data_IF_253809948727
#
_entry.id   IF_253809948727
#
_cell.length_a   1.000
_cell.length_b   1.000
_cell.length_c   1.000
_cell.angle_alpha   90.00
_cell.angle_beta   90.00
_cell.angle_gamma   90.00
#
_symmetry.space_group_name_H-M   'P 1'
#
loop_
_entity.id
_entity.type
_entity.pdbx_description
1 polymer ?
#
# COMPACT_ATOMS: atom_id res chain seq x y z
N UNK A 1 -16.71 -4.52 -0.73
CA UNK A 1 -15.41 -4.72 -1.19
C UNK A 1 -14.97 -6.09 -0.57
N UNK A 2 -14.63 -6.84 -1.03
CA UNK A 2 -14.53 -8.59 -1.29
C UNK A 2 -12.85 -8.65 0.05
N UNK A 3 -12.96 -8.74 1.10
CA UNK A 3 -11.72 -8.99 2.00
C UNK A 3 -10.90 -9.89 1.53
N UNK A 4 -9.88 -10.10 0.89
CA UNK A 4 -8.64 -11.21 0.67
C UNK A 4 -8.36 -11.84 2.23
N UNK A 5 -8.32 -13.10 1.94
CA UNK A 5 -7.77 -14.08 3.54
C UNK A 5 -6.29 -13.60 3.63
N UNK A 6 -5.81 -13.23 2.64
CA UNK A 6 -4.30 -12.90 2.46
C UNK A 6 -3.79 -11.66 2.89
N UNK A 7 -4.83 -10.56 2.78
CA UNK A 7 -4.29 -8.94 2.83
C UNK A 7 -3.97 -8.48 3.97
N UNK A 8 -3.22 -8.08 3.77
CA UNK A 8 -2.20 -7.00 5.15
C UNK A 8 -2.99 -5.72 5.01
N UNK A 9 -4.40 -5.88 5.96
CA UNK A 9 -5.20 -4.81 6.27
C UNK A 9 -4.73 -4.84 7.77
N UNK A 10 -4.07 -3.45 8.07
CA UNK A 10 -3.20 -3.57 9.65
C UNK A 10 -3.16 -1.80 9.58
N UNK A 11 -4.57 -1.32 10.56
CA UNK A 11 -4.64 0.45 11.13
C UNK A 11 -5.24 -0.02 12.37
N UNK A 12 -4.82 1.04 13.30
CA UNK A 12 -4.59 1.01 14.44
C UNK A 12 -6.06 1.95 15.30
N UNK A 13 -7.02 1.94 15.56
CA UNK A 13 -7.75 2.35 16.62
C UNK A 13 -8.28 2.54 17.98
N UNK A 14 -8.53 3.31 18.52
CA UNK A 14 -8.83 2.95 19.74
C UNK A 14 -9.18 1.65 20.61
N UNK A 15 -10.36 1.22 19.33
CA UNK A 15 -10.76 -0.01 19.42
C UNK A 15 -9.97 -1.41 19.59
N UNK A 16 -8.76 -1.22 18.55
CA UNK A 16 -7.56 -2.52 18.33
C UNK A 16 -7.29 -2.06 16.98
N UNK A 17 -7.11 -3.10 16.13
CA UNK A 17 -6.48 -3.72 15.09
C UNK A 17 -7.84 -3.25 14.09
N UNK A 18 -8.06 -2.50 13.05
CA UNK A 18 -9.07 -2.48 12.07
C UNK A 18 -8.88 -2.40 10.82
N UNK A 19 -9.31 -2.54 9.81
CA UNK A 19 -9.01 -2.31 7.73
C UNK A 19 -8.87 -1.01 8.07
N UNK A 20 -7.75 -0.87 7.58
CA UNK A 20 -7.43 0.65 6.92
C UNK A 20 -8.02 1.41 6.18
N UNK A 21 -9.44 2.16 6.82
CA UNK A 21 -9.69 2.87 6.31
C UNK A 21 -9.45 3.95 4.79
N UNK A 22 -8.32 4.12 4.54
CA UNK A 22 -7.88 4.75 3.57
C UNK A 22 -7.68 3.88 2.34
N UNK A 23 -7.89 2.76 2.28
CA UNK A 23 -8.18 1.59 0.93
C UNK A 23 -9.49 1.78 0.89
N UNK A 24 -10.36 3.00 0.30
CA UNK A 24 -11.66 2.90 -0.14
C UNK A 24 -12.28 1.75 -1.18
N UNK A 25 -11.00 1.88 -2.37
CA UNK A 25 -11.33 0.48 -3.04
C UNK A 25 -10.02 0.19 -3.63
N UNK A 26 -10.36 -1.47 -3.98
CA UNK A 26 -9.05 -2.11 -4.19
C UNK A 26 -9.78 -2.66 -5.84
N UNK A 27 -8.92 -2.50 -7.09
CA UNK A 27 -8.98 -2.62 -7.92
C UNK A 27 -8.15 -4.12 -8.55
N UNK A 28 -8.49 -4.81 -9.24
CA UNK A 28 -8.71 -6.48 -9.48
C UNK A 28 -7.61 -6.62 -10.38
N UNK A 29 -8.10 -5.44 -12.37
CA UNK A 29 -7.75 -5.41 -13.31
C UNK A 29 -7.82 -3.94 -13.47
N UNK A 30 -6.93 -3.54 -14.73
CA UNK A 30 -6.71 -2.20 -15.05
C UNK A 30 -8.31 -1.67 -15.66
N UNK A 31 -9.74 -2.94 -16.69
CA UNK A 31 -10.65 -2.48 -16.69
C UNK A 31 -11.74 -2.11 -15.73
N UNK A 32 -11.14 -3.06 -14.45
CA UNK A 32 -11.76 -2.32 -12.93
C UNK A 32 -11.85 -0.63 -12.30
N UNK A 33 -10.28 -0.19 -12.88
CA UNK A 33 -10.07 1.10 -12.05
C UNK A 33 -9.79 1.80 -13.45
N UNK A 34 -9.83 1.51 -15.00
CA UNK A 34 -10.36 2.55 -15.86
C UNK A 34 -11.77 3.07 -15.91
N UNK A 35 -12.60 2.34 -15.57
CA UNK A 35 -14.20 2.44 -15.71
C UNK A 35 -14.53 3.36 -14.93
N UNK A 36 -13.48 4.15 -13.97
CA UNK A 36 -13.76 5.34 -13.11
C UNK A 36 -13.35 6.65 -13.68
N UNK A 37 -12.42 5.98 -14.99
CA UNK A 37 -11.80 7.85 -16.03
C UNK A 37 -13.19 7.69 -16.97
N UNK A 38 -13.66 9.08 -17.38
CA UNK A 38 -14.45 9.48 -18.07
C UNK A 38 -13.92 9.87 -19.45
N UNK A 39 -13.98 8.74 -20.37
CA UNK A 39 -13.09 8.91 -21.80
C UNK A 39 -13.48 10.65 -22.49
N UNK A 40 -14.66 10.87 -21.79
CA UNK A 40 -15.18 12.52 -22.63
C UNK A 40 -14.10 13.40 -22.04
N UNK A 41 -14.02 13.14 -21.04
CA UNK A 41 -13.37 14.41 -20.67
C UNK A 41 -11.37 14.44 -20.01
N UNK A 42 -11.02 13.17 -20.56
CA UNK A 42 -9.75 12.80 -20.03
C UNK A 42 -8.97 11.45 -20.59
N UNK A 43 -8.19 11.94 -20.79
CA UNK A 43 -7.16 11.18 -21.77
C UNK A 43 -6.49 10.40 -20.70
N UNK A 44 -6.13 9.14 -20.88
CA UNK A 44 -5.06 8.58 -19.77
C UNK A 44 -3.38 8.37 -21.07
N UNK A 45 -2.37 9.51 -20.51
CA UNK A 45 -1.20 9.40 -20.91
C UNK A 45 -0.42 8.26 -20.77
N UNK A 46 -0.54 7.53 -18.90
CA UNK A 46 0.67 6.31 -18.56
C UNK A 46 -0.50 6.00 -17.80
N UNK A 47 -0.10 4.64 -17.54
CA UNK A 47 -0.99 3.34 -16.73
C UNK A 47 0.22 2.72 -16.44
N UNK A 48 0.50 2.77 -15.37
CA UNK A 48 1.74 1.85 -14.82
C UNK A 48 1.67 0.87 -13.02
N UNK A 49 1.79 0.03 -13.35
CA UNK A 49 1.72 -0.99 -12.30
C UNK A 49 3.17 -1.31 -11.76
N UNK A 50 3.29 -0.69 -10.39
CA UNK A 50 4.29 -1.10 -9.59
C UNK A 50 4.12 -1.78 -8.53
N UNK A 51 5.34 -2.95 -8.26
CA UNK A 51 4.92 -3.65 -7.21
C UNK A 51 5.25 -3.17 -5.74
N UNK A 52 4.31 -3.17 -4.58
CA UNK A 52 4.37 -2.72 -3.38
C UNK A 52 5.93 -3.65 -2.91
N UNK A 53 6.18 -2.96 -1.80
CA UNK A 53 7.37 -3.18 -0.64
C UNK A 53 7.69 -2.83 0.10
N UNK A 54 7.24 -3.68 1.16
CA UNK A 54 7.51 -3.22 2.76
C UNK A 54 8.60 -3.09 2.98
N UNK A 55 9.57 -2.68 4.34
CA UNK A 55 10.53 -2.97 4.86
C UNK A 55 9.59 -3.83 6.28
N UNK A 56 10.79 -5.17 6.27
CA UNK A 56 10.42 -6.05 6.91
C UNK A 56 10.21 -5.87 8.82
N UNK A 57 11.47 -5.04 8.66
CA UNK A 57 11.73 -4.16 10.07
C UNK A 57 10.41 -3.64 10.88
N UNK A 58 9.92 -3.03 9.76
CA UNK A 58 8.23 -2.46 10.14
C UNK A 58 7.40 -3.24 10.93
N UNK A 59 7.17 -4.20 10.13
CA UNK A 59 6.32 -5.10 10.78
C UNK A 59 6.66 -5.75 11.85
N UNK A 60 8.10 -6.19 12.20
CA UNK A 60 8.61 -7.02 13.59
C UNK A 60 8.38 -5.64 14.89
N UNK A 61 9.00 -4.37 14.65
CA UNK A 61 8.78 -3.38 15.79
C UNK A 61 7.21 -3.27 15.43
N UNK A 62 6.30 -3.21 14.94
CA UNK A 62 5.01 -3.08 15.14
C UNK A 62 4.74 -3.98 15.98
N UNK A 63 5.24 -5.07 15.93
CA UNK A 63 4.63 -6.53 16.84
C UNK A 63 5.16 -6.51 18.23
N UNK A 64 6.49 -6.06 18.34
CA UNK A 64 6.89 -5.76 19.70
C UNK A 64 6.56 -4.06 20.33
N UNK A 65 5.67 -3.79 19.66
CA UNK A 65 5.35 -2.71 19.94
C UNK A 65 6.59 -1.39 20.07
N UNK A 66 7.57 -1.41 19.82
CA UNK A 66 8.56 -0.50 19.37
C UNK A 66 7.83 0.51 18.51
N UNK A 67 8.03 1.78 19.39
CA UNK A 67 8.00 3.28 18.47
C UNK A 67 8.97 3.38 17.13
N UNK A 68 7.98 3.93 16.42
CA UNK A 68 9.38 4.97 15.16
C UNK A 68 10.73 4.96 15.58
N UNK A 69 10.61 5.68 16.93
CA UNK A 69 11.70 6.28 17.35
C UNK A 69 12.95 4.92 17.38
N UNK A 70 12.43 4.12 17.41
CA UNK A 70 13.63 2.68 17.71
C UNK A 70 14.34 2.76 16.69
N UNK A 71 14.09 2.98 15.39
CA UNK A 71 14.84 3.72 14.70
C UNK A 71 16.29 4.63 14.47
N UNK A 72 16.03 6.03 15.34
CA UNK A 72 16.40 6.98 15.81
C UNK A 72 17.99 6.17 16.66
N UNK A 73 17.46 5.19 17.42
CA UNK A 73 18.34 5.03 18.43
C UNK A 73 19.58 3.72 18.14
N UNK A 74 19.29 3.32 17.11
CA UNK A 74 19.89 2.05 16.82
C UNK A 74 20.28 1.96 14.92
N UNK A 75 21.66 2.10 14.87
CA UNK A 75 21.88 2.01 13.69
C UNK A 75 21.51 0.53 12.89
N UNK A 76 21.82 -0.46 13.11
CA UNK A 76 21.81 -1.45 12.28
C UNK A 76 20.48 -1.58 12.03
N UNK A 77 18.91 -1.24 12.84
CA UNK A 77 17.57 -1.38 12.28
C UNK A 77 17.34 -0.41 11.56
N UNK A 78 18.18 0.44 11.07
CA UNK A 78 18.18 1.31 9.95
C UNK A 78 19.04 0.44 8.64
N UNK A 79 19.70 -0.41 8.83
CA UNK A 79 20.00 -1.10 7.98
C UNK A 79 19.21 -2.11 7.49
N UNK A 80 18.08 -3.14 8.78
CA UNK A 80 17.19 -3.83 8.72
C UNK A 80 16.28 -3.39 7.86
N UNK A 81 16.06 -1.92 7.74
CA UNK A 81 14.84 -1.48 6.90
C UNK A 81 14.99 -1.52 5.74
N UNK A 82 16.16 -1.43 5.26
CA UNK A 82 16.86 -1.73 3.53
C UNK A 82 16.11 -2.89 2.87
N UNK A 83 15.89 -4.02 3.61
CA UNK A 83 15.69 -5.22 3.32
C UNK A 83 14.08 -5.52 3.23
N UNK A 84 13.38 -4.96 2.04
CA UNK A 84 12.31 -4.80 1.66
C UNK A 84 11.54 -6.42 1.22
N UNK A 85 10.80 -6.64 1.77
CA UNK A 85 9.75 -8.05 1.05
C UNK A 85 8.98 -7.29 0.08
N UNK A 86 8.67 -7.75 -1.61
CA UNK A 86 7.50 -7.08 -2.18
C UNK A 86 6.59 -8.18 -1.55
N UNK A 87 5.09 -7.64 -1.82
CA UNK A 87 3.66 -8.51 -0.83
C UNK A 87 3.56 -8.85 -2.40
N UNK A 88 2.89 -10.36 -2.48
CA UNK A 88 2.56 -11.07 -3.94
C UNK A 88 1.14 -10.68 -4.10
N UNK A 89 0.94 -10.50 -4.95
CA UNK A 89 -0.47 -9.91 -5.76
C UNK A 89 -1.04 -8.25 -5.14
N UNK A 90 0.01 -7.57 -4.49
CA UNK A 90 -0.44 -6.32 -4.18
C UNK A 90 0.64 -5.25 -5.06
N UNK A 91 -0.31 -4.52 -6.11
CA UNK A 91 0.27 -3.24 -6.80
C UNK A 91 -0.39 -2.37 -6.40
N UNK A 92 0.41 -0.83 -6.65
CA UNK A 92 0.05 0.18 -6.92
C UNK A 92 -0.20 0.48 -8.44
N UNK A 93 -1.50 0.96 -9.37
CA UNK A 93 -1.81 1.58 -9.93
C UNK A 93 -1.38 3.51 -10.14
N UNK A 94 -0.71 3.58 -10.82
CA UNK A 94 -0.28 5.43 -11.27
C UNK A 94 -0.96 5.64 -12.60
N UNK A 95 -1.51 5.97 -12.70
CA UNK A 95 -2.60 6.73 -13.83
C UNK A 95 -2.48 8.29 -13.76
N UNK A 96 -2.02 8.82 -15.08
CA UNK A 96 -1.47 10.20 -15.02
C UNK A 96 -2.69 10.45 -16.14
N UNK A 97 -3.88 11.23 -16.26
CA UNK A 97 -4.89 11.54 -17.17
C UNK A 97 -4.32 13.21 -17.27
N UNK A 98 -4.95 13.03 -18.56
CA UNK A 98 -4.40 14.15 -19.80
C UNK A 98 -6.38 15.27 -19.62
N UNK A 99 -6.16 16.21 -19.24
CA UNK A 99 -8.26 16.55 -19.72
C UNK A 99 -8.22 16.91 -21.09
N UNK A 100 -8.77 16.94 -21.73
CA UNK A 100 -9.47 17.06 -23.01
C UNK A 100 -9.78 18.56 -22.92
#
# INVERSE_FOLDING_TARGET
MQKRWYGWYYHRNEAGWVLDPTHLREYRSDGELLRHVNPDQFLVRENVKSPIAYPVADFLLRRLRHDAYAYRKHTWLRALRAAKVRLPGYAIWELVLERL
#
